data_IF_373837545431
#
_entry.id   IF_373837545431
#
_cell.length_a   1.000
_cell.length_b   1.000
_cell.length_c   1.000
_cell.angle_alpha   90.00
_cell.angle_beta   90.00
_cell.angle_gamma   90.00
#
_symmetry.space_group_name_H-M   'P 1'
#
loop_
_entity.id
_entity.type
_entity.pdbx_description
1 polymer ?
#
# COMPACT_ATOMS: atom_id res chain seq x y z
N UNK A 1 12.34 -7.85 25.13
CA UNK A 1 12.87 -8.11 23.90
C UNK A 1 11.73 -7.20 22.99
N UNK A 2 12.50 -6.61 22.21
CA UNK A 2 11.61 -5.58 20.99
C UNK A 2 11.13 -6.21 20.42
N UNK A 3 9.67 -5.86 19.82
CA UNK A 3 8.79 -6.59 18.75
C UNK A 3 9.13 -5.99 17.87
N UNK A 4 10.24 -5.19 17.26
CA UNK A 4 10.14 -4.47 16.03
C UNK A 4 11.11 -5.41 15.18
N UNK A 5 12.11 -6.31 15.64
CA UNK A 5 13.32 -6.70 14.84
C UNK A 5 13.01 -7.49 13.90
N UNK A 6 11.59 -8.16 14.21
CA UNK A 6 11.26 -8.94 12.93
C UNK A 6 9.96 -8.04 12.03
N UNK A 7 9.37 -7.20 11.83
CA UNK A 7 8.24 -6.22 11.36
C UNK A 7 9.11 -5.72 10.10
N UNK A 8 10.01 -5.63 9.84
CA UNK A 8 10.64 -4.98 8.53
C UNK A 8 10.82 -5.75 7.19
N UNK A 9 11.06 -7.11 7.28
CA UNK A 9 11.59 -8.45 6.65
C UNK A 9 10.15 -8.74 5.90
N UNK A 10 8.99 -8.58 6.00
CA UNK A 10 7.87 -9.10 5.54
C UNK A 10 7.11 -8.00 4.80
N UNK A 11 7.52 -6.56 5.01
CA UNK A 11 7.36 -5.72 4.05
C UNK A 11 7.47 -5.74 3.01
N UNK A 12 8.81 -6.01 2.31
CA UNK A 12 9.45 -6.68 0.85
C UNK A 12 8.63 -7.93 0.41
N UNK A 13 7.87 -8.61 1.00
CA UNK A 13 6.85 -9.87 0.78
C UNK A 13 5.87 -9.49 0.19
N UNK A 14 5.16 -8.20 0.42
CA UNK A 14 3.62 -7.52 0.17
C UNK A 14 3.40 -7.54 -1.73
N UNK A 15 3.99 -8.05 -2.08
CA UNK A 15 4.20 -8.20 -4.12
C UNK A 15 3.82 -9.66 -4.65
N UNK A 16 2.00 -9.85 -4.58
CA UNK A 16 1.47 -10.78 -5.16
C UNK A 16 1.43 -12.21 -4.67
N UNK A 17 0.69 -12.27 -3.60
CA UNK A 17 -0.44 -13.68 -3.54
C UNK A 17 -1.89 -13.67 -3.69
N UNK A 18 -2.32 -13.41 -5.09
CA UNK A 18 -3.96 -13.63 -5.33
C UNK A 18 -4.18 -15.58 -5.79
N UNK A 19 -4.08 -16.17 -4.80
CA UNK A 19 -4.27 -17.56 -4.96
C UNK A 19 -5.14 -18.14 -5.83
N UNK A 20 -5.05 -18.56 -7.35
CA UNK A 20 -5.68 -18.68 -8.24
C UNK A 20 -6.12 -20.21 -7.45
N UNK A 21 -7.25 -20.63 -7.43
CA UNK A 21 -7.78 -22.59 -7.39
C UNK A 21 -7.01 -23.31 -8.28
N UNK A 22 -7.02 -24.38 -7.67
CA UNK A 22 -6.38 -25.62 -8.36
C UNK A 22 -7.25 -26.52 -9.70
N UNK A 23 -6.16 -26.52 -10.68
CA UNK A 23 -7.08 -27.15 -11.63
C UNK A 23 -6.92 -29.10 -11.81
N UNK A 24 -8.11 -29.74 -12.33
CA UNK A 24 -8.29 -31.44 -11.98
C UNK A 24 -7.50 -31.87 -13.00
N UNK A 25 -7.09 -33.02 -12.42
CA UNK A 25 -6.29 -34.15 -13.15
C UNK A 25 -7.16 -34.90 -14.00
N UNK A 26 -7.19 -35.35 -14.80
CA UNK A 26 -8.00 -36.31 -16.01
C UNK A 26 -7.07 -37.71 -15.62
N UNK A 27 -8.01 -38.62 -16.33
CA UNK A 27 -8.16 -40.16 -16.63
C UNK A 27 -8.44 -40.92 -15.46
N UNK A 28 -9.66 -42.21 -15.64
CA UNK A 28 -10.29 -42.78 -16.16
C UNK A 28 -11.14 -43.78 -15.34
N UNK A 29 -12.10 -44.90 -15.78
CA UNK A 29 -13.18 -44.74 -16.05
C UNK A 29 -14.14 -45.06 -15.47
N UNK A 30 -15.82 -44.61 -15.92
CA UNK A 30 -16.85 -44.64 -15.32
C UNK A 30 -17.57 -46.31 -15.11
N UNK A 31 -18.61 -46.66 -13.89
CA UNK A 31 -19.42 -46.96 -14.90
C UNK A 31 -21.10 -46.53 -14.05
N UNK A 32 -21.95 -46.18 -14.94
CA UNK A 32 -23.13 -45.24 -14.33
C UNK A 32 -24.05 -46.19 -13.31
N UNK A 33 -25.31 -45.72 -13.08
CA UNK A 33 -26.06 -46.13 -13.80
C UNK A 33 -27.61 -44.92 -13.56
N UNK A 34 -28.20 -44.97 -14.51
CA UNK A 34 -29.62 -44.07 -14.52
C UNK A 34 -30.53 -42.99 -13.49
N UNK A 35 -31.17 -42.64 -14.13
CA UNK A 35 -32.46 -41.40 -13.41
C UNK A 35 -31.83 -40.65 -12.42
N UNK A 36 -32.63 -39.45 -12.36
CA UNK A 36 -33.88 -38.76 -12.74
C UNK A 36 -34.18 -37.64 -13.10
N UNK A 37 -34.95 -36.54 -14.09
CA UNK A 37 -35.56 -35.41 -13.93
C UNK A 37 -35.53 -33.96 -13.15
N UNK A 38 -34.93 -32.85 -13.70
CA UNK A 38 -35.79 -31.86 -12.78
C UNK A 38 -34.67 -30.69 -13.21
N UNK A 39 -35.16 -29.91 -13.94
CA UNK A 39 -34.78 -28.38 -14.57
C UNK A 39 -33.98 -27.25 -13.59
N UNK A 40 -33.01 -26.46 -14.35
CA UNK A 40 -32.34 -25.75 -13.26
C UNK A 40 -32.97 -24.30 -14.00
N UNK A 41 -33.67 -23.47 -13.51
CA UNK A 41 -33.63 -21.96 -14.07
C UNK A 41 -32.79 -21.31 -13.58
N UNK A 42 -32.26 -20.66 -14.38
CA UNK A 42 -31.20 -19.69 -14.69
C UNK A 42 -31.96 -17.50 -14.33
N UNK A 43 -31.53 -17.78 -13.26
CA UNK A 43 -31.38 -16.14 -12.35
C UNK A 43 -30.17 -15.29 -12.94
N UNK A 44 -30.24 -14.62 -13.73
CA UNK A 44 -28.90 -13.65 -13.94
C UNK A 44 -29.25 -12.59 -12.78
N UNK A 45 -28.00 -12.18 -12.40
CA UNK A 45 -28.26 -10.58 -11.18
C UNK A 45 -27.83 -9.71 -12.96
N UNK A 46 -28.78 -8.84 -12.95
CA UNK A 46 -28.77 -7.37 -13.67
C UNK A 46 -27.59 -6.60 -12.82
N UNK A 47 -26.71 -5.64 -13.77
CA UNK A 47 -26.14 -4.98 -13.25
C UNK A 47 -25.77 -3.82 -14.44
N UNK A 48 -26.43 -2.56 -14.81
CA UNK A 48 -26.56 -1.89 -15.37
C UNK A 48 -25.79 -0.71 -15.12
N UNK A 49 -24.50 0.03 -15.29
CA UNK A 49 -24.07 1.69 -15.02
C UNK A 49 -22.96 1.43 -15.40
N UNK A 50 -22.21 2.87 -15.87
CA UNK A 50 -22.25 2.85 -17.53
C UNK A 50 -21.20 2.87 -18.54
N UNK A 51 -21.45 2.60 -19.76
CA UNK A 51 -20.23 3.06 -20.65
C UNK A 51 -19.04 4.66 -20.62
N UNK A 52 -17.95 3.87 -20.68
CA UNK A 52 -17.02 5.50 -21.05
C UNK A 52 -16.13 4.17 -22.13
N UNK A 53 -16.36 4.63 -23.53
CA UNK A 53 -15.67 4.02 -24.60
C UNK A 53 -14.35 4.28 -25.02
N UNK A 54 -13.61 3.27 -24.83
CA UNK A 54 -12.06 3.15 -25.80
C UNK A 54 -11.69 2.03 -26.34
N UNK A 55 -11.48 2.46 -27.20
CA UNK A 55 -11.32 1.40 -28.91
C UNK A 55 -10.19 1.19 -28.39
N UNK A 56 -9.53 -0.43 -27.85
CA UNK A 56 -8.98 -1.28 -28.57
C UNK A 56 -8.80 -2.72 -28.24
N UNK A 57 -9.35 -3.56 -29.25
CA UNK A 57 -8.68 -4.57 -29.42
C UNK A 57 -8.77 -6.06 -28.59
N UNK A 58 -9.31 -7.17 -28.93
CA UNK A 58 -9.36 -8.24 -28.61
C UNK A 58 -7.92 -9.47 -28.86
N UNK A 59 -6.92 -8.64 -28.37
CA UNK A 59 -5.73 -9.81 -27.79
C UNK A 59 -5.89 -10.44 -26.31
N UNK A 60 -5.64 -11.83 -26.61
CA UNK A 60 -5.60 -12.62 -24.92
C UNK A 60 -4.73 -11.87 -24.79
N UNK A 61 -4.83 -11.71 -23.32
CA UNK A 61 -3.92 -10.94 -22.34
C UNK A 61 -2.67 -11.50 -22.29
N UNK A 62 -2.52 -13.43 -22.44
CA UNK A 62 -2.08 -13.46 -21.98
C UNK A 62 -0.93 -13.10 -23.13
N UNK A 63 -1.14 -13.04 -24.47
CA UNK A 63 -0.26 -12.75 -25.85
C UNK A 63 0.29 -11.47 -25.69
N UNK A 64 -0.48 -10.41 -24.90
CA UNK A 64 -0.12 -8.80 -24.92
C UNK A 64 0.81 -9.27 -23.94
N UNK A 65 1.01 -9.51 -22.50
CA UNK A 65 1.72 -10.22 -21.64
C UNK A 65 3.15 -10.95 -22.22
N UNK A 66 3.03 -11.32 -23.27
CA UNK A 66 4.27 -12.17 -23.36
C UNK A 66 5.08 -11.50 -24.40
N UNK A 67 4.86 -10.85 -25.08
CA UNK A 67 4.77 -9.64 -26.20
C UNK A 67 5.29 -8.54 -25.18
N UNK A 68 5.09 -7.78 -24.53
CA UNK A 68 5.66 -6.92 -23.22
C UNK A 68 7.09 -7.40 -22.72
N UNK A 69 6.69 -8.51 -22.08
CA UNK A 69 7.94 -9.67 -21.28
C UNK A 69 9.01 -9.96 -22.34
N UNK A 70 8.86 -10.18 -23.25
CA UNK A 70 9.33 -10.95 -24.70
C UNK A 70 10.27 -10.06 -25.30
N UNK A 71 10.01 -8.34 -25.66
CA UNK A 71 10.56 -7.29 -25.93
C UNK A 71 11.59 -6.64 -24.78
N UNK A 72 11.05 -5.05 -24.54
CA UNK A 72 11.68 -4.30 -23.39
C UNK A 72 11.67 -4.95 -22.15
N UNK A 73 11.20 -5.75 -21.44
CA UNK A 73 11.35 -6.17 -19.91
C UNK A 73 11.97 -7.37 -20.25
N UNK A 74 12.42 -7.92 -21.08
CA UNK A 74 13.00 -9.14 -20.81
C UNK A 74 13.67 -9.55 -19.89
N UNK A 75 14.97 -8.97 -19.99
CA UNK A 75 15.91 -8.55 -18.83
C UNK A 75 15.28 -8.41 -17.79
N UNK A 76 14.52 -7.54 -17.02
CA UNK A 76 14.11 -7.32 -15.98
C UNK A 76 13.38 -8.75 -15.28
N UNK A 77 12.28 -9.10 -16.10
CA UNK A 77 11.34 -10.19 -16.01
C UNK A 77 12.31 -11.77 -15.72
N UNK A 78 13.49 -11.54 -16.74
CA UNK A 78 14.49 -12.77 -16.37
C UNK A 78 15.05 -12.79 -15.12
N UNK A 79 15.72 -11.52 -14.68
CA UNK A 79 16.30 -11.11 -13.49
C UNK A 79 14.87 -11.24 -12.40
N UNK A 80 14.11 -11.12 -12.50
CA UNK A 80 12.74 -11.33 -11.52
C UNK A 80 12.57 -13.10 -11.07
N UNK A 81 12.40 -13.99 -11.97
CA UNK A 81 12.55 -15.10 -11.90
C UNK A 81 13.22 -16.01 -11.66
N UNK A 82 14.43 -15.19 -11.92
CA UNK A 82 16.02 -15.90 -11.21
C UNK A 82 15.52 -15.72 -9.99
N UNK A 83 15.57 -14.38 -8.98
CA UNK A 83 15.30 -14.38 -7.78
C UNK A 83 14.46 -15.13 -7.43
N UNK A 84 13.31 -15.02 -7.59
CA UNK A 84 12.41 -16.00 -7.25
C UNK A 84 12.30 -17.44 -7.08
N UNK A 85 13.31 -18.10 -8.44
CA UNK A 85 13.75 -19.40 -8.50
C UNK A 85 14.66 -19.59 -7.21
N UNK A 86 15.87 -18.60 -7.00
CA UNK A 86 16.38 -18.65 -5.87
C UNK A 86 16.16 -18.66 -4.54
N UNK A 87 15.29 -17.57 -4.68
CA UNK A 87 14.36 -17.86 -2.86
C UNK A 87 13.43 -18.91 -3.19
N UNK A 88 12.91 -19.49 -4.09
CA UNK A 88 11.95 -20.52 -3.16
C UNK A 88 13.29 -21.95 -3.12
N UNK A 89 14.56 -22.26 -4.47
CA UNK A 89 15.77 -23.14 -3.84
C UNK A 89 15.70 -22.72 -2.62
N UNK A 90 16.38 -21.77 -2.20
CA UNK A 90 16.54 -21.98 -0.35
C UNK A 90 15.84 -22.65 0.59
N UNK A 91 14.71 -22.00 0.16
CA UNK A 91 13.74 -22.58 1.22
C UNK A 91 13.59 -24.36 1.20
N UNK A 92 13.30 -24.37 0.09
CA UNK A 92 12.91 -25.73 -0.14
C UNK A 92 14.35 -26.40 0.16
N UNK A 93 15.54 -26.15 -0.02
CA UNK A 93 16.98 -26.89 0.26
C UNK A 93 17.31 -26.58 2.26
N UNK A 94 16.68 -25.37 2.60
CA UNK A 94 16.54 -25.63 4.25
C UNK A 94 15.36 -26.51 4.80
N UNK A 95 14.31 -26.32 3.86
CA UNK A 95 12.86 -27.92 4.27
C UNK A 95 13.33 -29.22 4.33
N UNK A 96 14.52 -28.93 2.90
CA UNK A 96 15.45 -30.40 2.86
C UNK A 96 15.89 -31.07 3.81
N UNK A 97 17.21 -29.84 4.29
CA UNK A 97 17.89 -29.86 5.17
C UNK A 97 16.98 -30.06 6.83
N UNK A 98 16.51 -29.77 7.08
CA UNK A 98 15.39 -29.88 8.12
C UNK A 98 14.69 -31.51 8.74
N UNK A 99 14.34 -31.86 7.73
CA UNK A 99 13.71 -33.12 6.93
C UNK A 99 14.68 -34.31 7.51
N UNK A 100 16.09 -34.05 6.36
CA UNK A 100 17.26 -34.55 6.25
C UNK A 100 17.72 -35.25 8.09
N UNK A 101 17.63 -33.49 8.88
CA UNK A 101 18.08 -33.40 10.20
C UNK A 101 17.43 -34.37 11.36
N UNK A 102 15.91 -34.37 10.72
CA UNK A 102 15.19 -34.63 11.61
C UNK A 102 14.97 -36.77 11.11
N UNK A 103 15.37 -36.67 10.05
CA UNK A 103 16.04 -38.20 9.31
C UNK A 103 16.09 -39.28 10.59
N UNK A 104 17.24 -39.25 10.83
CA UNK A 104 18.35 -39.80 11.63
C UNK A 104 17.46 -40.51 13.01
N UNK A 105 16.74 -39.32 13.89
CA UNK A 105 15.92 -39.68 14.75
C UNK A 105 14.71 -40.29 14.41
N UNK A 106 14.01 -40.45 13.29
CA UNK A 106 13.14 -41.17 12.64
C UNK A 106 13.26 -42.60 12.39
N UNK A 107 14.79 -42.77 12.14
CA UNK A 107 15.16 -44.19 11.98
C UNK A 107 15.39 -44.82 13.08
N UNK A 108 16.13 -44.12 14.10
CA UNK A 108 16.12 -44.92 15.09
C UNK A 108 15.28 -45.39 16.07
N UNK A 109 14.13 -44.10 16.08
CA UNK A 109 12.76 -44.56 16.65
C UNK A 109 11.75 -46.03 15.33
N UNK A 110 12.20 -45.88 14.08
CA UNK A 110 11.90 -46.99 13.24
C UNK A 110 12.55 -48.43 13.75
N UNK A 111 13.75 -48.01 13.89
CA UNK A 111 14.87 -49.56 14.27
C UNK A 111 14.34 -49.98 15.67
N UNK A 112 13.89 -48.69 16.52
CA UNK A 112 13.46 -49.20 17.81
C UNK A 112 12.12 -50.08 17.74
N UNK A 113 11.14 -49.67 17.09
CA UNK A 113 10.05 -50.19 16.73
C UNK A 113 9.81 -51.70 15.85
N UNK A 114 10.90 -52.21 14.78
CA UNK A 114 11.15 -52.81 13.90
C UNK A 114 10.05 -52.88 12.56
N UNK A 115 9.69 -51.27 12.68
CA UNK A 115 8.50 -50.67 11.68
C UNK A 115 9.83 -50.48 10.01
N UNK A 116 9.25 -51.14 8.87
CA UNK A 116 10.12 -51.22 7.87
C UNK A 116 9.10 -49.73 7.36
N UNK A 117 10.20 -49.42 5.88
CA UNK A 117 9.28 -48.67 5.02
C UNK A 117 9.32 -46.82 5.35
N UNK A 118 9.78 -46.58 6.95
CA UNK A 118 9.02 -45.49 7.03
C UNK A 118 7.46 -45.03 7.30
N UNK A 119 7.48 -45.72 7.19
CA UNK A 119 5.59 -45.90 8.02
C UNK A 119 5.29 -45.14 9.04
N UNK A 120 4.94 -43.85 8.79
CA UNK A 120 4.70 -42.89 10.25
C UNK A 120 3.43 -42.85 11.15
N UNK A 121 2.68 -43.35 10.35
CA UNK A 121 1.29 -43.64 10.93
C UNK A 121 1.10 -44.96 12.20
N UNK A 122 2.30 -46.14 11.31
CA UNK A 122 2.85 -47.49 12.16
C UNK A 122 3.35 -47.06 13.22
N UNK A 123 4.28 -46.31 13.13
CA UNK A 123 5.72 -45.63 14.57
C UNK A 123 4.41 -44.89 15.42
N UNK A 124 3.62 -43.87 15.15
CA UNK A 124 2.86 -43.33 15.91
C UNK A 124 1.91 -44.19 16.42
N UNK A 125 1.29 -45.20 16.05
CA UNK A 125 0.89 -46.28 16.75
C UNK A 125 1.44 -46.49 17.69
N UNK A 126 2.25 -47.57 17.49
CA UNK A 126 3.67 -48.30 18.49
C UNK A 126 4.33 -47.67 19.38
N UNK A 127 4.29 -46.16 19.20
CA UNK A 127 4.55 -45.30 20.62
C UNK A 127 3.44 -45.39 21.47
N UNK A 128 2.43 -44.89 20.78
CA UNK A 128 0.97 -44.71 21.50
C UNK A 128 0.31 -46.01 22.30
N UNK A 129 1.07 -46.95 21.35
CA UNK A 129 0.32 -48.54 22.56
C UNK A 129 1.36 -48.73 23.73
N UNK A 130 2.62 -48.20 23.59
CA UNK A 130 4.38 -48.47 24.17
C UNK A 130 3.51 -48.36 25.42
N UNK A 131 3.01 -48.98 26.75
CA UNK A 131 2.53 -48.54 28.07
C UNK A 131 3.91 -48.49 28.75
N UNK A 132 5.03 -48.73 28.44
CA UNK A 132 6.37 -48.75 29.31
C UNK A 132 6.79 -47.04 29.03
N UNK A 133 6.46 -46.80 28.03
CA UNK A 133 7.28 -45.25 27.96
C UNK A 133 6.49 -44.41 29.31
N UNK A 134 5.22 -44.60 28.63
CA UNK A 134 4.02 -43.56 29.81
C UNK A 134 4.21 -43.98 31.20
N UNK A 135 4.66 -45.07 31.42
CA UNK A 135 4.28 -45.97 33.09
C UNK A 135 4.93 -44.77 33.83
N UNK A 136 5.86 -44.56 33.84
CA UNK A 136 6.89 -43.96 34.52
C UNK A 136 7.01 -42.67 35.24
N UNK A 137 6.56 -41.87 33.96
CA UNK A 137 5.86 -40.36 33.72
C UNK A 137 4.24 -40.42 34.44
N UNK A 138 3.78 -41.18 34.47
CA UNK A 138 2.35 -41.18 35.07
C UNK A 138 2.14 -41.44 35.83
N UNK A 139 3.19 -42.61 36.82
CA UNK A 139 3.19 -43.00 38.26
C UNK A 139 3.68 -41.17 38.77
N UNK A 140 4.65 -40.92 37.92
CA UNK A 140 4.89 -39.73 39.07
C UNK A 140 4.28 -38.77 38.85
N UNK A 141 3.38 -38.31 37.75
CA UNK A 141 2.01 -37.27 37.96
C UNK A 141 0.87 -37.59 39.05
N UNK A 142 1.28 -38.50 39.54
CA UNK A 142 -0.11 -39.24 40.06
C UNK A 142 -1.80 -39.70 39.32
N UNK A 143 -1.39 -40.20 37.51
CA UNK A 143 -2.11 -40.00 36.81
C UNK A 143 -2.02 -41.54 36.45
N UNK A 144 -3.26 -42.34 36.05
CA UNK A 144 -3.31 -43.37 35.12
C UNK A 144 -2.54 -43.00 33.95
N UNK A 145 -1.89 -43.88 33.12
CA UNK A 145 -1.35 -44.08 32.18
C UNK A 145 -2.07 -43.60 31.02
N UNK A 146 -3.27 -43.82 30.63
CA UNK A 146 -4.56 -43.47 29.89
C UNK A 146 -4.81 -41.70 29.76
N UNK A 147 -4.71 -41.59 31.19
CA UNK A 147 -5.22 -39.90 31.70
C UNK A 147 -4.28 -39.58 31.14
N UNK A 148 -2.89 -39.69 31.81
CA UNK A 148 -1.35 -38.72 31.28
C UNK A 148 -1.16 -38.65 29.76
N UNK A 149 -1.66 -40.10 28.93
CA UNK A 149 -0.99 -39.74 27.46
C UNK A 149 -2.62 -38.99 26.90
N UNK A 150 -3.73 -38.70 27.40
CA UNK A 150 -4.91 -37.68 27.22
C UNK A 150 -4.23 -36.38 27.29
N UNK A 151 -3.50 -35.85 28.66
CA UNK A 151 -2.94 -34.77 29.00
C UNK A 151 -2.13 -34.22 28.08
N UNK A 152 -1.09 -35.50 27.83
CA UNK A 152 -0.30 -35.00 26.48
C UNK A 152 -0.51 -34.45 25.45
N UNK A 153 -1.52 -35.08 24.79
CA UNK A 153 -2.43 -34.88 23.60
C UNK A 153 -2.78 -33.70 23.62
N UNK A 154 -3.69 -33.36 24.51
CA UNK A 154 -4.55 -32.27 24.87
C UNK A 154 -3.11 -30.97 25.11
N UNK A 155 -2.26 -31.18 25.48
CA UNK A 155 -1.43 -30.13 26.14
C UNK A 155 -0.35 -30.03 24.57
N UNK A 156 -0.57 -30.84 24.05
CA UNK A 156 0.68 -30.56 22.45
C UNK A 156 -0.61 -30.02 21.23
N UNK A 157 -1.62 -30.26 21.39
CA UNK A 157 -2.69 -29.41 20.61
C UNK A 157 -2.83 -27.93 20.94
N UNK A 158 -2.77 -27.78 22.33
CA UNK A 158 -3.01 -26.54 22.78
C UNK A 158 -1.96 -25.83 22.78
N UNK A 159 -0.76 -26.30 22.45
CA UNK A 159 0.34 -25.56 22.16
C UNK A 159 0.25 -25.44 20.87
N UNK A 160 -0.38 -25.97 20.05
CA UNK A 160 -0.20 -26.17 18.81
C UNK A 160 -1.36 -25.23 18.11
N UNK A 161 -2.50 -24.99 19.15
CA UNK A 161 -3.43 -23.78 18.61
C UNK A 161 -3.08 -22.40 19.27
N UNK A 162 -2.02 -22.50 20.35
CA UNK A 162 -1.57 -21.34 20.52
C UNK A 162 -1.08 -20.77 19.40
N UNK A 163 -0.27 -21.50 18.99
CA UNK A 163 1.19 -21.01 18.07
C UNK A 163 0.55 -20.73 17.00
N UNK A 164 -0.61 -21.30 16.41
CA UNK A 164 -1.36 -21.11 15.58
C UNK A 164 -2.25 -19.41 15.43
N UNK A 165 -2.66 -19.15 16.60
CA UNK A 165 -3.19 -18.10 16.87
C UNK A 165 -2.18 -16.86 16.89
N UNK A 166 -0.49 -17.37 17.66
CA UNK A 166 -0.29 -16.67 18.08
C UNK A 166 0.72 -15.99 16.30
N UNK A 167 0.43 -16.79 15.52
CA UNK A 167 0.97 -16.90 14.00
C UNK A 167 0.06 -15.89 13.48
N UNK A 168 -1.35 -16.01 13.31
CA UNK A 168 -2.39 -15.16 12.87
C UNK A 168 -2.14 -13.91 13.39
N UNK A 169 -2.29 -13.82 14.73
CA UNK A 169 -2.12 -12.43 15.68
C UNK A 169 -0.72 -11.27 14.96
N UNK A 170 -0.03 -12.28 14.61
CA UNK A 170 1.42 -11.70 13.85
C UNK A 170 1.52 -11.19 12.82
N UNK A 171 0.60 -11.89 12.25
CA UNK A 171 0.44 -11.69 10.68
C UNK A 171 -0.77 -10.55 10.65
N UNK A 172 -1.86 -10.36 11.45
CA UNK A 172 -2.08 -9.24 11.46
C UNK A 172 -2.14 -7.97 11.72
N UNK A 173 -1.51 -8.21 12.82
CA UNK A 173 -0.08 -6.98 13.46
C UNK A 173 0.75 -6.13 12.05
N UNK A 174 1.28 -7.12 11.31
CA UNK A 174 2.04 -6.78 10.15
C UNK A 174 1.20 -6.44 9.15
N UNK A 175 -0.18 -7.06 9.12
CA UNK A 175 -0.80 -6.11 7.95
C UNK A 175 -1.45 -4.80 8.46
N UNK A 176 -2.00 -4.67 9.65
CA UNK A 176 -2.68 -3.57 10.06
C UNK A 176 -1.84 -2.51 10.18
N UNK A 177 -0.07 -2.83 10.27
CA UNK A 177 0.92 -1.77 10.36
C UNK A 177 1.14 -1.18 8.91
N UNK A 178 1.02 -2.01 7.68
CA UNK A 178 1.33 -2.28 6.14
C UNK A 178 1.07 -1.58 5.72
N UNK A 179 -0.30 -1.65 6.02
CA UNK A 179 -1.83 -0.59 5.45
C UNK A 179 -1.83 0.65 6.48
N UNK A 180 -1.00 0.97 7.45
CA UNK A 180 -1.50 2.06 8.05
C UNK A 180 -0.17 2.95 7.55
N UNK A 181 1.03 2.62 6.94
CA UNK A 181 2.50 2.95 6.61
C UNK A 181 1.80 3.04 4.84
N UNK A 182 1.16 2.86 4.22
CA UNK A 182 0.26 2.96 3.15
C UNK A 182 -0.10 3.87 3.02
N UNK A 183 -1.44 4.67 3.65
CA UNK A 183 -1.84 5.65 3.83
C UNK A 183 -1.23 6.76 4.67
N UNK A 184 -0.25 6.25 5.53
CA UNK A 184 0.57 7.70 5.49
C UNK A 184 1.68 8.10 4.25
N UNK A 185 2.25 7.04 3.42
CA UNK A 185 3.14 7.01 2.16
C UNK A 185 2.27 8.11 1.65
N UNK A 186 0.65 7.26 1.21
CA UNK A 186 0.08 8.27 -0.22
C UNK A 186 -0.40 9.81 0.58
N UNK A 187 -0.57 9.79 2.13
CA UNK A 187 -1.01 11.48 2.47
C UNK A 187 0.59 12.38 2.22
N UNK A 188 1.95 11.68 2.73
CA UNK A 188 2.97 12.18 1.98
C UNK A 188 3.45 12.83 0.42
N UNK A 189 3.10 11.58 0.07
CA UNK A 189 3.31 12.20 -1.53
C UNK A 189 2.14 12.80 -2.10
N UNK A 190 1.62 13.00 -1.35
CA UNK A 190 0.70 14.42 -1.97
C UNK A 190 1.59 15.58 -1.52
N UNK A 191 1.65 15.61 -0.03
CA UNK A 191 2.20 17.06 -0.03
C UNK A 191 3.61 17.49 -0.39
N UNK A 192 4.13 16.21 -0.80
CA UNK A 192 6.22 15.93 -0.89
C UNK A 192 5.60 15.54 -2.86
N UNK A 193 5.69 15.94 -3.36
CA UNK A 193 5.64 15.18 -4.64
C UNK A 193 6.51 14.21 -5.06
N UNK A 194 7.83 14.51 -4.79
CA UNK A 194 9.00 13.85 -4.77
C UNK A 194 9.18 12.38 -3.62
N UNK A 195 8.14 12.43 -3.16
CA UNK A 195 8.31 11.60 -2.17
C UNK A 195 8.30 9.97 -2.67
N UNK A 196 9.50 8.98 -2.30
CA UNK A 196 9.17 7.84 -2.87
C UNK A 196 9.20 6.85 -1.58
N UNK A 197 8.65 5.96 -1.10
CA UNK A 197 8.59 5.29 0.24
C UNK A 197 9.50 4.10 0.26
N UNK A 198 9.56 3.39 -1.18
CA UNK A 198 10.56 2.43 -1.44
C UNK A 198 12.14 2.67 -1.52
N UNK A 199 12.55 4.24 -1.97
CA UNK A 199 13.98 4.74 -2.10
C UNK A 199 14.19 4.88 -0.57
N UNK A 200 13.70 5.62 0.05
CA UNK A 200 13.25 5.94 1.40
C UNK A 200 13.55 4.89 2.16
N UNK A 201 12.79 3.31 2.35
CA UNK A 201 13.48 2.66 2.72
C UNK A 201 14.61 1.88 2.59
N UNK A 202 15.59 2.43 1.66
CA UNK A 202 16.99 2.03 1.27
C UNK A 202 17.66 2.58 2.50
N UNK A 203 17.38 3.92 2.96
CA UNK A 203 17.66 4.59 4.10
C UNK A 203 18.11 4.10 5.66
N UNK A 204 19.24 3.60 6.29
CA UNK A 204 19.46 2.82 7.28
C UNK A 204 18.96 4.01 8.55
N UNK A 205 19.06 5.23 8.17
CA UNK A 205 18.76 6.62 9.14
C UNK A 205 17.46 6.16 9.17
N UNK A 206 16.63 6.62 8.08
CA UNK A 206 14.71 5.77 7.61
C UNK A 206 14.56 4.88 8.60
N UNK A 207 14.67 3.97 7.99
CA UNK A 207 14.42 3.07 9.13
C UNK A 207 14.48 3.11 10.52
N UNK A 208 15.58 3.23 10.70
CA UNK A 208 15.55 3.34 12.27
C UNK A 208 14.66 4.40 12.87
N UNK A 209 14.17 5.67 12.24
CA UNK A 209 13.36 6.40 13.06
C UNK A 209 12.07 5.80 12.91
N UNK A 210 11.74 4.76 11.30
CA UNK A 210 10.44 4.06 12.05
C UNK A 210 10.56 3.22 13.13
N UNK A 211 11.40 2.25 12.98
CA UNK A 211 11.55 1.32 14.54
C UNK A 211 11.57 2.22 15.56
N UNK A 212 12.38 3.45 15.78
CA UNK A 212 11.95 3.84 17.48
C UNK A 212 10.60 4.46 16.94
N UNK A 213 9.59 3.85 15.96
CA UNK A 213 7.93 4.76 16.24
C UNK A 213 7.80 6.33 15.83
N UNK A 214 9.15 6.83 15.33
CA UNK A 214 8.68 8.09 14.78
C UNK A 214 7.67 8.06 13.42
N UNK A 215 7.00 9.00 13.08
CA UNK A 215 5.92 9.11 12.35
C UNK A 215 6.41 9.70 10.98
N UNK A 216 5.82 8.76 10.36
CA UNK A 216 6.66 8.58 8.41
C UNK A 216 6.98 9.72 7.83
N UNK A 217 6.12 10.73 7.82
CA UNK A 217 6.23 12.66 7.52
C UNK A 217 7.13 12.86 8.36
N UNK A 218 7.82 12.93 10.00
CA UNK A 218 8.64 13.38 10.62
C UNK A 218 10.03 12.60 9.95
N UNK A 219 10.55 11.87 9.78
CA UNK A 219 11.60 10.87 9.83
C UNK A 219 11.76 11.76 8.06
N UNK A 220 10.92 11.91 7.51
CA UNK A 220 10.99 12.55 6.20
C UNK A 220 11.60 13.36 6.04
N UNK A 221 10.87 15.02 7.25
CA UNK A 221 11.19 15.94 7.11
C UNK A 221 12.10 16.27 7.76
N UNK A 222 12.70 15.31 8.47
CA UNK A 222 14.12 15.54 9.18
C UNK A 222 15.47 15.57 8.61
N UNK A 223 14.94 14.34 7.64
CA UNK A 223 15.89 13.98 5.92
C UNK A 223 16.23 14.73 5.25
N UNK A 224 15.11 15.28 4.66
CA UNK A 224 14.70 16.01 4.21
C UNK A 224 14.77 17.26 4.11
N UNK A 225 15.40 18.56 5.05
CA UNK A 225 15.05 19.29 5.28
C UNK A 225 15.46 20.83 4.46
N UNK A 226 16.62 20.36 4.41
CA UNK A 226 17.48 20.95 3.22
C UNK A 226 16.85 21.40 2.32
N UNK A 227 16.27 20.22 1.19
CA UNK A 227 15.98 19.96 0.02
C UNK A 227 14.41 20.51 0.15
N UNK A 228 13.97 20.84 0.94
CA UNK A 228 12.22 21.27 1.05
C UNK A 228 12.47 22.41 1.31
N UNK A 229 13.16 23.13 2.31
CA UNK A 229 13.33 24.19 2.11
C UNK A 229 13.99 24.73 1.06
N UNK A 230 14.88 24.26 0.56
CA UNK A 230 15.65 24.95 -1.07
C UNK A 230 14.41 24.92 -2.12
N UNK A 231 13.71 24.16 -2.13
CA UNK A 231 12.03 23.93 -3.08
C UNK A 231 11.20 24.92 -2.78
N UNK A 232 11.07 24.93 -1.07
CA UNK A 232 10.00 26.28 -0.96
C UNK A 232 10.50 27.41 -1.36
N UNK A 233 12.08 27.79 -1.40
CA UNK A 233 12.78 29.02 -1.78
C UNK A 233 12.32 29.48 -3.01
N UNK A 234 12.49 28.51 -3.67
CA UNK A 234 12.86 28.31 -5.34
C UNK A 234 11.00 28.53 -5.92
N UNK A 235 10.02 27.71 -5.05
CA UNK A 235 8.79 27.95 -5.71
C UNK A 235 8.10 29.81 -5.05
N UNK A 236 8.82 29.90 -4.32
CA UNK A 236 8.14 31.01 -3.85
C UNK A 236 9.19 32.22 -4.44
N UNK A 237 10.60 32.06 -5.11
CA UNK A 237 10.71 32.93 -5.91
C UNK A 237 10.01 33.31 -7.14
N UNK A 238 9.58 31.94 -8.02
CA UNK A 238 8.86 31.97 -9.16
C UNK A 238 7.58 32.43 -8.66
N UNK A 239 6.68 32.27 -7.16
CA UNK A 239 5.56 33.31 -7.81
C UNK A 239 5.56 34.77 -7.78
N UNK A 240 6.91 34.97 -6.76
CA UNK A 240 6.83 36.46 -7.23
C UNK A 240 7.22 36.85 -8.36
N UNK A 241 7.99 36.16 -9.23
CA UNK A 241 7.91 36.70 -10.76
C UNK A 241 7.28 37.09 -11.52
N UNK A 242 6.27 35.59 -11.15
CA UNK A 242 4.80 35.85 -11.67
C UNK A 242 3.93 36.90 -11.32
N UNK A 243 4.29 37.17 -10.02
CA UNK A 243 3.10 38.45 -9.69
C UNK A 243 3.67 39.43 -10.05
N UNK A 244 4.90 39.71 -10.37
CA UNK A 244 5.57 40.77 -10.79
C UNK A 244 5.38 41.28 -12.48
N UNK A 245 4.97 39.76 -13.17
CA UNK A 245 5.47 39.74 -14.66
C UNK A 245 3.50 40.39 -14.98
N UNK A 246 2.92 39.51 -13.68
CA UNK A 246 1.42 39.87 -14.33
C UNK A 246 1.05 41.03 -13.94
N UNK A 247 1.43 41.91 -12.78
CA UNK A 247 1.54 43.38 -12.85
C UNK A 247 2.22 44.07 -13.69
N UNK A 248 3.35 43.93 -14.43
CA UNK A 248 3.86 44.53 -15.66
C UNK A 248 2.85 44.05 -16.83
N UNK A 249 2.43 43.23 -16.69
CA UNK A 249 1.32 42.82 -17.65
C UNK A 249 -0.24 43.65 -18.10
N UNK A 250 -0.36 44.07 -16.81
CA UNK A 250 -1.54 44.67 -16.60
C UNK A 250 -1.05 46.19 -16.60
N UNK A 251 -0.03 46.37 -16.36
CA UNK A 251 0.38 48.00 -16.79
C UNK A 251 0.44 48.06 -17.96
N UNK A 252 1.34 47.29 -18.45
CA UNK A 252 1.27 47.49 -20.19
C UNK A 252 -0.05 47.43 -20.75
N UNK A 253 -1.11 46.55 -20.61
CA UNK A 253 -2.80 46.91 -21.13
C UNK A 253 -2.89 48.57 -20.77
N UNK A 254 -2.77 49.35 -19.68
CA UNK A 254 -3.28 50.38 -20.10
C UNK A 254 -2.93 51.39 -21.07
N UNK A 255 -3.94 51.75 -21.52
CA UNK A 255 -4.31 52.46 -23.14
C UNK A 255 -3.03 53.82 -22.46
N UNK A 256 -2.27 54.41 -23.38
CA UNK A 256 -1.50 55.58 -22.81
C UNK A 256 -2.47 56.86 -22.92
N UNK A 257 -3.06 56.91 -21.83
CA UNK A 257 -3.55 58.56 -21.42
C UNK A 257 -2.59 59.49 -21.19
N UNK A 258 -2.29 60.31 -22.32
CA UNK A 258 -1.75 61.18 -22.02
C UNK A 258 -1.51 62.12 -20.57
N UNK A 259 -0.73 62.54 -20.54
CA UNK A 259 0.02 63.46 -18.90
C UNK A 259 -1.58 64.33 -19.01
N UNK A 260 -2.47 64.54 -17.93
CA UNK A 260 -3.48 65.21 -17.44
C UNK A 260 -2.86 65.70 -16.27
N UNK A 261 -2.02 66.44 -16.59
CA UNK A 261 -1.87 67.46 -15.85
C UNK A 261 -2.53 68.71 -15.28
N UNK A 262 -3.15 68.47 -13.83
CA UNK A 262 -4.22 68.91 -13.39
C UNK A 262 -5.39 69.55 -14.52
N UNK A 263 -6.08 69.58 -15.27
CA UNK A 263 -7.23 70.27 -16.22
C UNK A 263 -8.51 70.90 -15.22
N UNK A 264 -8.03 71.84 -14.68
CA UNK A 264 -8.74 72.61 -13.99
C UNK A 264 -10.60 73.44 -14.71
N UNK A 265 -11.31 72.53 -15.13
CA UNK A 265 -12.70 72.43 -15.86
C UNK A 265 -13.02 74.34 -15.74
N UNK A 266 -12.47 74.54 -16.57
CA UNK A 266 -12.66 76.44 -17.12
C UNK A 266 -13.96 76.09 -17.69
N UNK A 267 -15.20 76.36 -17.21
CA UNK A 267 -16.53 76.83 -18.13
C UNK A 267 -16.60 78.45 -18.72
N UNK A 268 -16.38 78.39 -19.89
CA UNK A 268 -16.72 79.23 -20.55
C UNK A 268 -18.00 79.76 -21.10
N UNK A 269 -19.02 79.85 -20.10
CA UNK A 269 -20.03 80.53 -20.52
C UNK A 269 -20.45 81.47 -19.10
N UNK A 270 -21.21 83.05 -20.11
CA UNK A 270 -21.62 84.04 -18.83
C UNK A 270 -22.02 83.63 -18.10
N UNK A 271 -22.19 83.96 -16.72
CA UNK A 271 -22.44 83.74 -15.30
C UNK A 271 -24.33 84.61 -15.33
N UNK A 272 -24.31 85.33 -16.10
CA UNK A 272 -25.68 85.82 -16.48
C UNK A 272 -27.10 84.58 -17.05
N UNK A 273 -26.21 83.49 -17.68
CA UNK A 273 -27.03 82.61 -18.57
C UNK A 273 -27.11 81.35 -17.84
N UNK A 274 -26.63 81.38 -16.39
CA UNK A 274 -26.68 79.82 -16.44
C UNK A 274 -28.40 79.84 -15.17
N UNK A 275 -29.13 78.50 -15.84
CA UNK A 275 -30.21 78.23 -15.02
C UNK A 275 -29.72 77.67 -14.03
N UNK A 276 -31.26 77.84 -12.79
CA UNK A 276 -31.34 77.71 -11.65
C UNK A 276 -30.54 76.11 -11.20
N UNK A 277 -30.86 74.78 -12.32
CA UNK A 277 -30.16 73.67 -11.85
C UNK A 277 -28.32 73.73 -12.05
N UNK A 278 -28.38 74.72 -13.01
CA UNK A 278 -27.04 74.29 -13.40
C UNK A 278 -25.99 75.44 -12.07
N UNK A 279 -27.04 76.46 -11.51
CA UNK A 279 -26.29 77.24 -9.67
C UNK A 279 -26.01 75.87 -8.99
N UNK A 280 -27.27 75.40 -8.96
CA UNK A 280 -27.48 74.11 -7.77
C UNK A 280 -25.90 73.07 -8.09
N UNK A 281 -26.08 72.91 -9.10
CA UNK A 281 -24.82 71.89 -9.56
C UNK A 281 -23.36 72.08 -9.13
N UNK A 282 -23.07 73.29 -9.60
CA UNK A 282 -21.49 74.53 -9.28
C UNK A 282 -21.79 74.72 -7.88
N UNK A 283 -22.44 74.80 -6.79
CA UNK A 283 -22.85 75.17 -5.41
C UNK A 283 -22.55 73.78 -4.76
N UNK A 284 -23.23 72.66 -5.42
CA UNK A 284 -22.60 71.18 -4.92
C UNK A 284 -21.36 71.34 -4.61
N UNK A 285 -20.68 71.53 -6.59
CA UNK A 285 -18.75 71.09 -6.51
C UNK A 285 -18.60 72.00 -5.97
N UNK A 286 -18.92 73.47 -5.42
CA UNK A 286 -17.86 73.79 -4.64
C UNK A 286 -17.52 74.07 -3.46
N UNK A 287 -19.08 73.17 -2.80
CA UNK A 287 -18.77 72.35 -1.07
C UNK A 287 -18.31 70.87 -1.37
N UNK A 288 -18.31 70.24 -2.21
CA UNK A 288 -16.84 68.94 -2.30
C UNK A 288 -15.64 69.59 -2.50
N UNK A 289 -15.21 71.62 -2.50
CA UNK A 289 -13.65 71.91 -2.92
C UNK A 289 -13.56 71.99 -3.73
N UNK A 290 -14.36 72.03 -5.04
CA UNK A 290 -13.76 71.97 -6.30
C UNK A 290 -13.78 73.59 -6.56
N UNK A 291 -12.22 74.32 -6.87
CA UNK A 291 -12.25 75.17 -7.21
C UNK A 291 -12.59 75.70 -8.90
N UNK A 292 -14.20 76.64 -8.68
CA UNK A 292 -14.74 76.75 -9.66
C UNK A 292 -14.34 78.53 -10.25
N UNK A 293 -13.87 78.33 -11.63
CA UNK A 293 -13.31 79.70 -12.16
C UNK A 293 -13.86 80.00 -13.13
N UNK A 294 -14.95 81.07 -13.69
CA UNK A 294 -15.25 81.43 -15.02
C UNK A 294 -14.34 82.38 -16.17
N UNK A 295 -14.36 82.12 -17.04
CA UNK A 295 -13.34 83.25 -17.55
C UNK A 295 -13.94 84.53 -18.20
#
# INVERSE_FOLDING_TARGET
MNVFSVRMADLTRFGGEETAPPAPQAGDPAPSPAGESGGVRVLSPDSSAPAAGGQNQGEDPAAAFSRLIKGEFKDQFAAEVQNIINRRFKETKGLRERLAAQQGVLDKLLSRYQIQGGDLAALDRAIESDSALWAGPAAQAGMSVEQYRQFQNTRLENQRLRAERQATAAREEVRRQAAAWAREARALKERYGDFDLLAELQSPAFQAMLRSGTPMQNAYEALHLSDIKAGVARKAGQAREKQVTDHIRARGGRPAEGASSGAGVTWSADPGGLTPQQRDELARRAERGERISFR
#
